data_IF_394671836734
#
_entry.id   IF_394671836734
#
_cell.length_a   1.000
_cell.length_b   1.000
_cell.length_c   1.000
_cell.angle_alpha   90.00
_cell.angle_beta   90.00
_cell.angle_gamma   90.00
#
_symmetry.space_group_name_H-M   'P 1'
#
loop_
_entity.id
_entity.type
_entity.pdbx_description
1 polymer ?
#
# COMPACT_ATOMS: atom_id res chain seq x y z
N UNK A 1 -30.82 16.61 -9.17
CA UNK A 1 -29.65 17.23 -9.12
C UNK A 1 -29.47 16.90 -7.66
N UNK A 2 -28.74 15.17 -8.06
CA UNK A 2 -27.70 14.84 -7.12
C UNK A 2 -26.11 15.00 -7.18
N UNK A 3 -25.64 16.02 -6.36
CA UNK A 3 -24.38 16.45 -6.05
C UNK A 3 -23.37 14.97 -6.50
N UNK A 4 -22.07 15.55 -6.76
CA UNK A 4 -21.00 14.77 -6.84
C UNK A 4 -20.68 13.93 -5.30
N UNK A 5 -20.62 13.06 -5.20
CA UNK A 5 -20.74 12.42 -3.44
C UNK A 5 -18.90 12.36 -3.52
N UNK A 6 -18.72 12.92 -2.83
CA UNK A 6 -17.24 13.91 -2.26
C UNK A 6 -16.83 12.36 -1.38
N UNK A 7 -17.13 11.50 -1.08
CA UNK A 7 -16.50 9.97 -1.00
C UNK A 7 -15.39 10.02 -1.22
N UNK A 8 -13.78 10.29 -0.21
CA UNK A 8 -12.87 10.08 0.42
C UNK A 8 -12.68 9.07 0.73
N UNK A 9 -12.02 8.03 0.59
CA UNK A 9 -11.61 6.77 0.98
C UNK A 9 -10.87 6.87 2.13
N UNK A 10 -11.29 7.09 3.20
CA UNK A 10 -10.91 7.23 4.68
C UNK A 10 -10.58 5.92 5.33
N UNK A 11 -9.46 5.56 5.01
CA UNK A 11 -8.60 4.43 5.71
C UNK A 11 -9.10 3.91 7.41
N UNK A 12 -9.29 5.67 7.96
CA UNK A 12 -9.22 5.05 9.53
C UNK A 12 -11.07 4.91 9.80
N UNK A 13 -11.71 4.70 9.15
CA UNK A 13 -13.11 4.13 9.33
C UNK A 13 -12.93 2.75 10.46
N UNK A 14 -13.01 3.33 11.76
CA UNK A 14 -13.21 1.92 12.67
C UNK A 14 -14.74 1.54 12.50
N UNK A 15 -15.27 0.28 12.60
CA UNK A 15 -16.74 0.25 12.18
C UNK A 15 -16.97 -0.42 13.58
N UNK A 16 -17.90 0.22 14.05
CA UNK A 16 -18.89 -0.37 15.42
C UNK A 16 -19.61 -1.46 15.16
N UNK A 17 -19.43 -2.24 16.13
CA UNK A 17 -19.73 -3.67 16.33
C UNK A 17 -21.05 -4.16 16.54
N UNK A 18 -21.07 -4.88 14.58
CA UNK A 18 -22.69 -5.61 14.79
C UNK A 18 -22.13 -7.06 15.38
N UNK A 19 -23.40 -7.27 16.31
CA UNK A 19 -23.49 -8.48 16.92
C UNK A 19 -23.04 -9.94 15.77
N UNK A 20 -22.74 -10.20 16.06
CA UNK A 20 -22.23 -11.68 15.18
C UNK A 20 -22.53 -12.98 15.82
N UNK A 21 -23.49 -13.47 14.67
CA UNK A 21 -23.81 -14.37 15.06
C UNK A 21 -23.63 -15.94 14.79
N UNK A 22 -22.90 -16.92 15.76
CA UNK A 22 -21.85 -18.08 15.02
C UNK A 22 -21.77 -19.18 13.73
N UNK A 23 -22.82 -18.91 13.01
CA UNK A 23 -23.17 -19.82 11.89
C UNK A 23 -22.75 -18.31 10.30
N UNK A 24 -22.17 -17.03 10.79
CA UNK A 24 -21.69 -16.14 9.80
C UNK A 24 -20.32 -16.59 9.66
N UNK A 25 -20.07 -17.49 9.65
CA UNK A 25 -18.59 -18.15 9.49
C UNK A 25 -18.30 -17.66 8.13
N UNK A 26 -17.45 -16.66 7.12
CA UNK A 26 -17.57 -16.76 5.66
C UNK A 26 -16.25 -18.02 5.38
N UNK A 27 -16.61 -19.06 4.58
CA UNK A 27 -15.66 -20.04 4.20
C UNK A 27 -15.64 -20.03 2.51
N UNK A 28 -13.54 -19.47 2.19
CA UNK A 28 -14.01 -19.29 0.92
C UNK A 28 -13.64 -20.95 -0.01
N UNK A 29 -14.01 -21.10 -1.00
CA UNK A 29 -14.02 -22.29 -1.64
C UNK A 29 -13.68 -22.06 -2.91
N UNK A 30 -12.19 -21.84 -3.27
CA UNK A 30 -11.49 -22.17 -4.47
C UNK A 30 -11.77 -23.09 -5.22
N UNK A 31 -12.89 -23.50 -5.96
CA UNK A 31 -13.45 -24.66 -6.38
C UNK A 31 -13.35 -24.26 -8.02
N UNK A 32 -12.40 -24.10 -9.00
CA UNK A 32 -12.69 -23.84 -10.71
C UNK A 32 -13.61 -24.90 -11.03
N UNK A 33 -14.23 -25.04 -12.55
CA UNK A 33 -14.56 -25.79 -12.99
C UNK A 33 -14.16 -27.23 -13.42
N UNK A 34 -12.47 -26.54 -13.41
CA UNK A 34 -11.16 -27.92 -13.78
C UNK A 34 -11.15 -28.83 -12.34
N UNK A 35 -11.71 -28.20 -11.37
CA UNK A 35 -11.13 -28.82 -9.96
C UNK A 35 -10.64 -27.80 -8.99
N UNK A 36 -10.30 -28.27 -7.98
CA UNK A 36 -9.86 -27.62 -6.51
C UNK A 36 -8.46 -26.19 -6.82
N UNK A 37 -8.22 -25.22 -7.23
CA UNK A 37 -6.86 -24.45 -7.24
C UNK A 37 -6.42 -25.13 -6.37
N UNK A 38 -4.77 -25.17 -6.93
CA UNK A 38 -3.51 -25.70 -6.34
C UNK A 38 -2.34 -24.96 -6.38
N UNK A 39 -1.09 -24.82 -5.59
CA UNK A 39 0.36 -24.25 -5.70
C UNK A 39 0.32 -23.65 -7.93
N UNK A 40 0.06 -24.58 -8.02
CA UNK A 40 0.20 -24.60 -9.79
C UNK A 40 -0.69 -23.51 -10.42
N UNK A 41 -1.66 -22.93 -10.26
CA UNK A 41 -2.96 -22.45 -10.56
C UNK A 41 -2.14 -20.62 -10.32
N UNK A 42 -1.78 -19.98 -11.09
CA UNK A 42 -1.44 -18.28 -11.54
C UNK A 42 -2.75 -17.47 -11.84
N UNK A 43 -3.14 -16.84 -10.65
CA UNK A 43 -4.18 -15.51 -10.49
C UNK A 43 -3.48 -14.80 -11.64
N UNK A 44 -2.21 -14.43 -11.79
CA UNK A 44 -1.59 -12.94 -12.92
C UNK A 44 -1.70 -14.17 -13.83
N UNK A 45 -1.97 -15.22 -14.71
CA UNK A 45 -1.91 -16.20 -16.04
C UNK A 45 -3.11 -16.34 -16.66
N UNK A 46 -4.19 -16.51 -15.70
CA UNK A 46 -5.43 -16.89 -16.04
C UNK A 46 -6.46 -16.42 -15.49
N UNK A 47 -7.42 -16.00 -16.18
CA UNK A 47 -8.80 -15.00 -15.74
C UNK A 47 -9.36 -15.74 -15.34
N UNK A 48 -9.89 -17.26 -15.28
CA UNK A 48 -10.70 -18.16 -14.73
C UNK A 48 -10.32 -18.16 -12.86
N UNK A 49 -8.63 -19.02 -12.91
CA UNK A 49 -8.37 -18.61 -11.53
C UNK A 49 -8.59 -17.20 -11.11
N UNK A 50 -8.13 -16.36 -11.48
CA UNK A 50 -8.19 -14.70 -11.07
C UNK A 50 -9.38 -14.46 -10.83
N UNK A 51 -10.69 -14.71 -11.38
CA UNK A 51 -11.97 -14.89 -10.85
C UNK A 51 -12.36 -15.54 -10.05
N UNK A 52 -12.10 -17.07 -10.15
CA UNK A 52 -12.39 -17.74 -9.01
C UNK A 52 -11.84 -17.06 -7.65
N UNK A 53 -10.54 -17.20 -7.78
CA UNK A 53 -9.55 -16.50 -6.28
C UNK A 53 -10.44 -15.28 -6.02
N UNK A 54 -11.10 -14.09 -6.61
CA UNK A 54 -11.42 -12.25 -6.54
C UNK A 54 -12.73 -13.29 -5.56
N UNK A 55 -13.63 -14.07 -6.33
CA UNK A 55 -15.01 -14.14 -5.78
C UNK A 55 -14.78 -14.73 -4.41
N UNK A 56 -14.01 -15.87 -4.21
CA UNK A 56 -13.60 -15.89 -2.76
C UNK A 56 -12.81 -15.39 -1.71
N UNK A 57 -12.27 -14.15 -2.09
CA UNK A 57 -11.58 -12.95 -1.10
C UNK A 57 -12.73 -12.20 -0.53
N UNK A 58 -13.96 -12.34 -1.49
CA UNK A 58 -15.14 -11.44 -0.96
C UNK A 58 -16.00 -11.64 0.19
N UNK A 59 -15.97 -11.26 1.22
CA UNK A 59 -17.19 -11.56 2.35
C UNK A 59 -18.45 -11.38 1.75
N UNK A 60 -19.45 -12.21 2.10
CA UNK A 60 -20.58 -11.81 1.69
C UNK A 60 -21.36 -9.89 2.24
N UNK A 61 -20.53 -9.49 2.80
CA UNK A 61 -21.22 -8.41 3.09
C UNK A 61 -20.18 -7.69 1.83
N UNK A 62 -19.59 -7.54 1.78
CA UNK A 62 -18.36 -6.87 0.76
C UNK A 62 -19.19 -7.19 -0.80
N UNK A 63 -19.92 -7.83 -1.15
CA UNK A 63 -20.95 -8.85 -2.47
C UNK A 63 -22.31 -7.91 -2.23
N UNK A 64 -22.61 -7.36 -0.72
CA UNK A 64 -23.76 -6.58 -0.79
C UNK A 64 -23.66 -5.25 -0.80
N UNK A 65 -22.38 -4.76 -0.44
CA UNK A 65 -21.53 -3.22 -0.82
C UNK A 65 -21.61 -3.54 -2.59
N UNK A 66 -20.83 -4.25 -3.06
CA UNK A 66 -20.64 -3.97 -4.25
C UNK A 66 -21.70 -4.33 -5.23
N UNK A 67 -22.61 -4.97 -4.74
CA UNK A 67 -24.07 -5.55 -5.85
C UNK A 67 -24.83 -4.20 -5.83
N UNK A 68 -24.76 -3.02 -5.09
CA UNK A 68 -25.34 -1.61 -5.22
C UNK A 68 -24.55 -0.55 -6.17
N UNK A 69 -23.48 -1.20 -6.75
CA UNK A 69 -21.96 -0.10 -7.80
C UNK A 69 -22.64 -0.88 -8.90
N UNK A 70 -22.72 0.40 -9.68
CA UNK A 70 -22.45 0.11 -11.22
C UNK A 70 -21.14 0.23 -11.39
N UNK A 71 -20.85 -0.96 -12.70
CA UNK A 71 -19.47 -1.33 -12.90
C UNK A 71 -18.50 0.12 -13.50
N UNK A 72 -19.31 1.28 -14.45
CA UNK A 72 -18.94 2.56 -13.97
C UNK A 72 -18.44 2.84 -12.82
N UNK A 73 -18.75 2.94 -12.07
CA UNK A 73 -19.23 4.11 -10.56
C UNK A 73 -17.49 2.99 -10.02
N UNK A 74 -17.35 1.72 -10.04
CA UNK A 74 -16.27 1.36 -9.65
C UNK A 74 -14.90 0.91 -10.75
N UNK A 75 -15.29 1.33 -11.73
CA UNK A 75 -14.08 1.99 -12.47
C UNK A 75 -13.56 3.06 -12.42
N UNK A 76 -14.55 3.93 -11.64
CA UNK A 76 -14.07 5.94 -11.64
C UNK A 76 -13.03 5.46 -10.50
N UNK A 77 -13.92 5.04 -9.30
CA UNK A 77 -13.53 4.84 -7.99
C UNK A 77 -11.86 3.92 -8.12
N UNK A 78 -11.92 2.72 -8.54
CA UNK A 78 -10.53 2.37 -8.70
C UNK A 78 -9.49 3.68 -9.74
N UNK A 79 -9.36 4.10 -10.14
CA UNK A 79 -8.96 4.77 -11.11
C UNK A 79 -9.04 6.31 -10.28
N UNK A 80 -9.57 6.76 -9.41
CA UNK A 80 -9.38 7.62 -8.37
C UNK A 80 -8.48 7.23 -7.39
N UNK A 81 -8.38 6.14 -6.69
CA UNK A 81 -7.97 5.20 -6.00
C UNK A 81 -6.18 5.00 -6.79
N UNK A 82 -6.14 4.45 -7.98
CA UNK A 82 -5.19 4.50 -8.80
C UNK A 82 -3.97 5.74 -8.74
N UNK A 83 -4.93 7.14 -8.83
CA UNK A 83 -4.33 8.17 -8.66
C UNK A 83 -4.14 8.53 -7.32
N UNK A 84 -4.70 8.31 -6.67
CA UNK A 84 -4.47 8.77 -5.50
C UNK A 84 -3.23 8.26 -4.82
N UNK A 85 -3.01 6.72 -4.71
CA UNK A 85 -1.50 5.75 -4.60
C UNK A 85 -0.71 6.39 -5.55
N UNK A 86 -0.64 6.64 -6.48
CA UNK A 86 0.56 7.13 -7.20
C UNK A 86 1.18 8.43 -6.89
N UNK A 87 0.31 9.03 -6.57
CA UNK A 87 0.38 10.76 -6.01
C UNK A 87 0.85 10.08 -4.04
N UNK A 88 0.42 9.47 -3.45
CA UNK A 88 1.57 9.13 -1.90
C UNK A 88 2.30 8.38 -2.31
N UNK A 89 2.66 7.28 -3.53
CA UNK A 89 4.25 6.98 -3.44
C UNK A 89 5.00 7.98 -4.18
N UNK A 90 4.75 9.00 -4.97
CA UNK A 90 5.87 9.92 -5.22
C UNK A 90 6.37 11.17 -4.22
N UNK A 91 5.16 11.22 -3.43
CA UNK A 91 5.07 11.90 -2.53
C UNK A 91 6.12 10.82 -1.31
N UNK A 92 5.97 10.01 -0.69
CA UNK A 92 6.99 9.37 -0.08
C UNK A 92 8.56 9.23 -1.00
N UNK A 93 8.97 9.04 -1.98
CA UNK A 93 10.08 8.76 -3.08
C UNK A 93 10.62 10.16 -3.18
N UNK A 94 10.00 11.35 -2.82
CA UNK A 94 10.58 13.32 -2.74
C UNK A 94 10.96 12.87 -1.22
N UNK A 95 10.51 12.67 -0.27
CA UNK A 95 10.57 12.59 0.58
C UNK A 95 12.09 11.62 1.11
N UNK A 96 12.22 10.83 0.88
CA UNK A 96 13.36 9.42 0.71
C UNK A 96 14.78 10.44 -0.15
N UNK A 97 14.19 11.06 -1.42
CA UNK A 97 15.13 11.97 -1.88
C UNK A 97 15.89 12.23 -1.32
N UNK A 98 14.78 13.60 -1.13
CA UNK A 98 15.69 14.90 0.13
C UNK A 98 16.03 14.25 1.85
N UNK A 99 15.95 13.31 2.06
CA UNK A 99 16.37 12.47 2.90
C UNK A 99 17.84 11.99 3.07
N UNK A 100 17.95 11.38 1.53
CA UNK A 100 19.17 10.64 1.26
C UNK A 100 20.56 12.08 0.96
N UNK A 101 19.96 13.19 0.46
CA UNK A 101 20.97 14.82 0.22
C UNK A 101 21.37 15.07 1.58
N UNK A 102 20.08 14.50 2.62
CA UNK A 102 21.00 15.20 4.15
C UNK A 102 21.68 14.19 4.43
N UNK A 103 21.25 12.97 4.26
CA UNK A 103 22.73 12.22 4.70
C UNK A 103 24.03 12.28 3.98
N UNK A 104 24.16 12.63 2.63
CA UNK A 104 25.05 12.86 1.63
C UNK A 104 25.78 13.99 2.14
N UNK A 105 25.26 15.10 2.80
CA UNK A 105 25.63 16.55 3.38
C UNK A 105 26.11 16.32 4.42
N UNK A 106 25.48 15.54 5.66
CA UNK A 106 26.04 15.29 6.60
C UNK A 106 27.62 14.31 6.70
N UNK A 107 27.06 13.06 5.83
CA UNK A 107 28.89 12.11 5.83
C UNK A 107 29.84 13.42 5.05
N UNK A 108 29.18 14.42 4.27
CA UNK A 108 30.57 15.31 3.68
C UNK A 108 31.43 16.24 4.96
N UNK A 109 30.05 16.61 5.52
CA UNK A 109 30.49 17.12 6.69
C UNK A 109 31.53 16.46 7.89
N UNK A 110 31.15 15.92 8.06
CA UNK A 110 31.57 14.16 9.30
C UNK A 110 33.26 14.17 8.81
N UNK A 111 33.52 14.12 7.16
CA UNK A 111 34.70 13.47 6.91
C UNK A 111 35.09 15.06 6.67
N UNK A 112 34.88 16.15 6.70
CA UNK A 112 35.96 17.32 6.92
C UNK A 112 36.54 17.60 8.18
N UNK A 113 35.55 17.80 9.22
CA UNK A 113 35.29 17.29 10.87
C UNK A 113 36.75 16.75 11.14
N UNK A 114 36.50 15.03 10.86
CA UNK A 114 37.33 14.02 11.07
C UNK A 114 38.98 14.44 10.20
N UNK A 115 38.87 15.36 9.57
CA UNK A 115 40.20 15.51 8.99
C UNK A 115 40.96 16.94 9.85
N UNK A 116 39.86 17.53 10.11
CA UNK A 116 40.13 18.82 11.25
C UNK A 116 41.06 18.58 12.28
N UNK A 117 40.29 17.38 12.80
CA UNK A 117 40.64 17.21 14.34
C UNK A 117 42.11 16.09 14.21
N UNK A 118 42.24 15.29 12.71
CA UNK A 118 43.85 14.91 12.87
C UNK A 118 44.77 16.04 12.50
N UNK A 119 44.72 17.25 11.62
CA UNK A 119 45.47 18.04 11.51
C UNK A 119 45.42 18.84 12.95
N UNK A 120 44.44 19.39 13.82
CA UNK A 120 45.03 19.85 15.10
C UNK A 120 45.80 19.06 15.94
N UNK A 121 45.44 17.69 16.02
CA UNK A 121 46.03 16.60 17.12
C UNK A 121 47.11 16.41 16.35
N UNK A 122 47.48 16.48 15.40
CA UNK A 122 49.33 16.89 15.20
C UNK A 122 49.78 17.77 15.16
N UNK A 123 49.33 18.81 15.43
CA UNK A 123 49.89 19.73 15.48
C UNK A 123 49.99 20.10 17.03
N UNK A 124 49.08 20.11 17.70
CA UNK A 124 49.18 20.01 18.94
C UNK A 124 50.44 19.50 19.85
N UNK A 125 50.46 18.14 19.04
CA UNK A 125 51.60 17.26 19.25
C UNK A 125 53.14 18.08 19.26
N UNK A 126 53.55 18.77 17.85
CA UNK A 126 54.73 19.30 17.75
C UNK A 126 54.97 20.53 19.05
N UNK A 127 53.54 20.76 19.66
CA UNK A 127 53.83 21.90 20.41
C UNK A 127 54.14 21.79 22.10
N UNK A 128 53.91 20.34 22.04
CA UNK A 128 53.93 19.94 23.53
C UNK A 128 55.26 18.66 23.32
#
# INVERSE_FOLDING_TARGET
MSGPSDRRFDLNLVEEAATHSPDNIWRPSFLSPTGPLTVGDSVMKNDMTAAVVARNLLTPKDNRLLSKRSDELAVKDSLALSVQCAGSVSNMAQRLFAQTRQVESLAAEVMSLKQDIRGLKHENKQLH
#
